data_IF_461638136249
#
_entry.id   IF_461638136249
#
_cell.length_a   1.000
_cell.length_b   1.000
_cell.length_c   1.000
_cell.angle_alpha   90.00
_cell.angle_beta   90.00
_cell.angle_gamma   90.00
#
_symmetry.space_group_name_H-M   'P 1'
#
loop_
_entity.id
_entity.type
_entity.pdbx_description
1 polymer ?
#
# COMPACT_ATOMS: atom_id res chain seq x y z
N UNK A 1 -28.14 3.78 6.26
CA UNK A 1 -27.54 3.86 5.08
C UNK A 1 -27.37 2.81 4.22
N UNK A 2 -27.86 2.46 2.95
CA UNK A 2 -27.65 1.35 2.00
C UNK A 2 -26.15 1.28 1.85
N UNK A 3 -25.85 -0.24 1.67
CA UNK A 3 -24.29 -0.86 1.90
C UNK A 3 -23.82 -0.42 0.46
N UNK A 4 -24.27 -0.50 -0.41
CA UNK A 4 -24.21 -0.43 -1.98
C UNK A 4 -23.37 0.84 -1.85
N UNK A 5 -24.65 2.02 -1.22
CA UNK A 5 -24.08 3.79 -1.26
C UNK A 5 -23.12 4.12 -0.34
N UNK A 6 -22.80 3.53 0.61
CA UNK A 6 -21.20 3.35 1.26
C UNK A 6 -20.11 2.94 0.31
N UNK A 7 -20.44 1.44 0.06
CA UNK A 7 -19.33 1.26 -1.43
C UNK A 7 -18.89 2.04 -2.09
N UNK A 8 -19.94 3.07 -2.97
CA UNK A 8 -19.92 4.22 -4.04
C UNK A 8 -18.97 5.35 -2.99
N UNK A 9 -19.67 5.84 -2.25
CA UNK A 9 -19.07 6.90 -1.35
C UNK A 9 -17.82 6.75 -0.70
N UNK A 10 -17.13 5.83 -0.46
CA UNK A 10 -15.87 5.46 -0.28
C UNK A 10 -14.70 5.05 -1.34
N UNK A 11 -15.75 4.34 -2.53
CA UNK A 11 -15.07 4.91 -4.04
C UNK A 11 -14.61 6.56 -4.17
N UNK A 12 -15.45 7.11 -4.58
CA UNK A 12 -15.73 8.55 -5.00
C UNK A 12 -14.33 8.98 -3.91
N UNK A 13 -14.02 9.03 -2.58
CA UNK A 13 -13.71 9.48 -2.05
C UNK A 13 -12.00 9.07 -2.08
N UNK A 14 -11.58 7.98 -2.39
CA UNK A 14 -10.60 7.17 -3.18
C UNK A 14 -10.06 8.02 -4.43
N UNK A 15 -11.12 8.07 -5.43
CA UNK A 15 -11.12 8.87 -6.46
C UNK A 15 -10.36 10.21 -6.49
N UNK A 16 -10.89 10.93 -5.61
CA UNK A 16 -10.71 12.34 -4.89
C UNK A 16 -9.34 12.65 -4.80
N UNK A 17 -9.28 11.82 -3.61
CA UNK A 17 -7.52 11.81 -3.04
C UNK A 17 -6.28 11.65 -3.85
N UNK A 18 -6.65 10.32 -4.96
CA UNK A 18 -5.81 10.18 -5.94
C UNK A 18 -5.46 11.17 -6.95
N UNK A 19 -6.85 11.95 -7.58
CA UNK A 19 -6.68 13.02 -8.02
C UNK A 19 -5.69 14.39 -7.28
N UNK A 20 -6.32 14.67 -5.85
CA UNK A 20 -5.08 15.16 -5.29
C UNK A 20 -4.07 14.82 -5.62
N UNK A 21 -3.13 13.62 -5.48
CA UNK A 21 -2.00 13.04 -5.29
C UNK A 21 -1.70 13.18 -6.65
N UNK A 22 -2.15 13.22 -7.85
CA UNK A 22 -2.09 13.26 -9.24
C UNK A 22 -1.83 14.64 -9.25
N UNK A 23 -2.86 15.61 -8.59
CA UNK A 23 -2.13 17.01 -9.41
C UNK A 23 -1.19 17.59 -8.44
N UNK A 24 -1.00 17.41 -7.35
CA UNK A 24 0.12 17.59 -6.52
C UNK A 24 1.45 17.07 -7.20
N UNK A 25 1.64 15.93 -7.82
CA UNK A 25 2.82 15.31 -8.21
C UNK A 25 2.77 16.21 -9.53
N UNK A 26 2.16 16.32 -10.79
CA UNK A 26 2.25 17.29 -11.58
C UNK A 26 2.83 19.11 -11.32
N UNK A 27 1.62 19.30 -10.24
CA UNK A 27 2.77 21.02 -10.19
C UNK A 27 3.63 21.40 -8.87
N UNK A 28 4.63 20.10 -8.94
CA UNK A 28 5.86 20.37 -8.23
C UNK A 28 5.83 19.14 -7.29
N UNK A 29 5.35 18.24 -6.49
CA UNK A 29 5.17 17.74 -5.91
C UNK A 29 6.31 16.67 -6.00
N UNK A 30 7.22 16.07 -7.02
CA UNK A 30 8.59 15.72 -6.81
C UNK A 30 9.48 16.65 -6.82
N UNK A 31 9.42 17.63 -5.70
CA UNK A 31 10.49 18.55 -5.65
C UNK A 31 10.39 18.64 -4.12
N UNK A 32 9.32 18.41 -3.62
CA UNK A 32 9.11 17.97 -2.13
C UNK A 32 10.20 16.87 -1.34
N UNK A 33 10.75 17.05 0.12
CA UNK A 33 11.40 15.93 0.55
C UNK A 33 10.73 14.70 0.41
N UNK A 34 11.95 13.79 0.61
CA UNK A 34 11.57 12.48 0.49
C UNK A 34 10.66 12.50 1.47
N UNK A 35 9.48 11.09 1.61
CA UNK A 35 9.21 10.99 2.73
C UNK A 35 7.47 10.99 2.79
N UNK A 36 7.03 10.85 4.34
CA UNK A 36 5.62 10.28 4.41
C UNK A 36 4.70 11.61 4.39
N UNK A 37 5.81 12.73 5.21
CA UNK A 37 5.39 14.10 5.60
C UNK A 37 4.80 14.94 4.37
N UNK A 38 4.94 15.09 3.59
CA UNK A 38 4.49 16.13 2.27
C UNK A 38 3.14 15.24 1.81
N UNK A 39 3.04 13.40 2.20
CA UNK A 39 2.07 13.10 1.56
C UNK A 39 0.92 13.08 2.74
N UNK A 40 1.21 12.83 3.75
CA UNK A 40 0.70 12.91 4.61
C UNK A 40 -0.47 14.06 4.71
N UNK A 41 0.45 15.41 5.29
CA UNK A 41 0.12 16.82 5.31
C UNK A 41 -0.91 17.38 3.93
N UNK A 42 -0.68 16.51 2.92
CA UNK A 42 -1.39 17.30 1.53
C UNK A 42 -2.88 16.83 1.58
N UNK A 43 -2.79 15.06 2.01
CA UNK A 43 -4.09 14.11 2.50
C UNK A 43 -4.46 14.71 3.56
N UNK A 44 -4.33 14.97 4.30
CA UNK A 44 -5.21 16.06 5.50
C UNK A 44 -5.75 17.05 5.30
N UNK A 45 -5.14 17.83 4.31
CA UNK A 45 -5.37 19.25 3.82
C UNK A 45 -6.68 18.99 3.06
N UNK A 46 -6.59 18.07 2.26
CA UNK A 46 -7.53 17.95 1.08
C UNK A 46 -9.02 17.12 1.78
N UNK A 47 -8.73 16.43 3.00
CA UNK A 47 -9.93 15.83 3.79
C UNK A 47 -10.33 16.80 4.38
N UNK A 48 -9.73 17.73 4.84
CA UNK A 48 -10.05 18.87 5.98
C UNK A 48 -11.02 19.86 5.00
N UNK A 49 -10.47 20.65 3.72
CA UNK A 49 -10.88 21.24 2.52
C UNK A 49 -12.17 19.93 2.05
N UNK A 50 -12.50 19.27 1.68
CA UNK A 50 -13.41 18.62 1.50
C UNK A 50 -15.06 18.47 2.34
N UNK A 51 -14.57 18.26 3.69
CA UNK A 51 -15.45 18.34 4.53
C UNK A 51 -15.86 19.83 5.02
N UNK A 52 -15.03 20.75 4.88
CA UNK A 52 -15.55 22.13 5.21
C UNK A 52 -16.12 22.49 3.82
N UNK A 53 -15.98 21.91 2.82
CA UNK A 53 -16.60 22.75 1.41
C UNK A 53 -18.58 22.03 2.02
N UNK A 54 -18.68 20.95 2.31
CA UNK A 54 -19.71 20.14 2.68
C UNK A 54 -20.78 20.85 3.60
N UNK A 55 -20.18 20.86 4.76
CA UNK A 55 -20.53 21.43 6.43
C UNK A 55 -19.72 23.13 6.97
N UNK A 56 -19.57 23.59 5.57
CA UNK A 56 -19.15 24.82 5.82
C UNK A 56 -18.21 24.80 6.90
N UNK A 57 -17.96 26.37 7.92
CA UNK A 57 -16.82 26.45 9.02
C UNK A 57 -16.66 25.41 10.21
N UNK A 58 -18.30 24.93 10.32
CA UNK A 58 -18.59 23.76 11.08
C UNK A 58 -18.01 22.36 10.84
N UNK A 59 -17.61 22.31 9.08
CA UNK A 59 -16.75 20.98 9.17
C UNK A 59 -15.53 20.93 9.26
N UNK A 60 -14.99 22.17 9.41
CA UNK A 60 -13.58 22.15 10.54
C UNK A 60 -13.49 21.78 11.58
N UNK A 61 -14.56 21.70 12.64
CA UNK A 61 -14.47 21.08 13.79
C UNK A 61 -14.78 20.11 13.56
N UNK A 62 -15.78 19.40 12.74
CA UNK A 62 -16.06 17.83 12.65
C UNK A 62 -14.40 17.42 11.98
N UNK A 63 -13.84 18.10 11.31
CA UNK A 63 -12.89 17.29 10.72
C UNK A 63 -11.67 16.80 11.48
N UNK A 64 -11.91 17.99 12.42
CA UNK A 64 -10.52 18.02 13.66
C UNK A 64 -11.00 16.82 14.71
N UNK A 65 -12.39 16.87 15.06
CA UNK A 65 -13.17 15.83 16.10
C UNK A 65 -12.99 14.74 15.84
N UNK A 66 -13.17 14.15 14.29
CA UNK A 66 -13.33 12.90 13.69
C UNK A 66 -11.83 12.39 12.87
N UNK A 67 -11.47 13.43 12.43
CA UNK A 67 -10.06 13.41 12.78
C UNK A 67 -8.87 12.81 14.20
N UNK A 68 -9.37 13.33 15.16
CA UNK A 68 -8.99 12.59 16.52
C UNK A 68 -9.08 10.68 16.59
N UNK A 69 -9.58 10.00 15.83
CA UNK A 69 -9.35 8.74 15.65
C UNK A 69 -7.75 8.39 14.76
N UNK A 70 -6.90 9.56 14.90
CA UNK A 70 -6.08 9.27 14.17
C UNK A 70 -4.76 10.01 14.34
N UNK A 71 -3.72 9.41 15.25
CA UNK A 71 -2.61 10.84 15.95
C UNK A 71 -1.71 11.08 14.87
N UNK A 72 -2.33 11.85 13.75
CA UNK A 72 -1.73 12.23 12.67
C UNK A 72 -1.06 13.26 12.26
N UNK A 73 -1.40 14.56 13.22
CA UNK A 73 -1.06 15.91 12.54
C UNK A 73 -0.17 16.38 13.60
N UNK A 74 -0.10 16.28 15.23
CA UNK A 74 0.72 17.05 15.56
C UNK A 74 2.33 17.15 15.55
N UNK A 75 2.76 15.91 14.93
CA UNK A 75 4.22 15.94 15.07
C UNK A 75 5.39 14.49 15.00
N UNK A 76 5.17 15.22 13.03
CA UNK A 76 5.30 13.45 12.77
C UNK A 76 7.08 12.95 12.69
N UNK A 77 7.51 12.59 13.30
CA UNK A 77 8.54 11.80 13.57
C UNK A 77 8.20 10.30 12.98
N UNK A 78 7.67 10.13 11.72
CA UNK A 78 7.76 9.12 11.77
C UNK A 78 8.69 8.90 10.73
N UNK A 79 9.48 7.38 11.37
CA UNK A 79 10.65 7.28 11.10
C UNK A 79 10.42 6.22 9.07
N UNK A 80 11.15 6.54 8.29
CA UNK A 80 10.65 6.03 7.21
C UNK A 80 12.65 5.41 6.79
N UNK A 81 12.64 4.75 5.51
CA UNK A 81 13.64 4.02 5.18
C UNK A 81 13.26 3.84 3.86
N UNK A 82 14.48 3.11 3.14
CA UNK A 82 14.46 2.40 1.49
C UNK A 82 14.13 0.85 1.75
N UNK A 83 14.00 0.13 1.14
CA UNK A 83 13.88 -1.40 1.55
C UNK A 83 15.34 -1.80 1.68
N UNK A 84 15.85 -2.47 3.21
CA UNK A 84 17.05 -3.27 3.06
C UNK A 84 17.27 -4.51 1.73
N UNK A 85 18.58 -4.58 1.17
CA UNK A 85 18.86 -5.54 0.68
C UNK A 85 18.14 -7.05 0.88
N UNK A 86 17.90 -7.22 2.19
CA UNK A 86 17.47 -8.45 2.24
C UNK A 86 15.82 -8.21 1.89
N UNK A 87 15.39 -7.46 2.31
CA UNK A 87 14.12 -6.90 2.10
C UNK A 87 14.06 -7.02 0.62
N UNK A 88 15.12 -6.54 -0.12
CA UNK A 88 14.32 -6.57 -1.65
C UNK A 88 14.90 -8.06 -2.27
N UNK A 89 15.95 -8.56 -1.97
CA UNK A 89 16.44 -10.31 -2.28
C UNK A 89 14.93 -10.67 -1.66
N UNK A 90 14.47 -10.45 -1.00
CA UNK A 90 13.39 -11.70 -0.14
C UNK A 90 12.08 -10.62 -1.38
N UNK A 91 11.85 -9.42 -1.71
CA UNK A 91 11.05 -9.38 -2.62
C UNK A 91 11.31 -10.31 -4.00
N UNK A 92 12.27 -10.17 -4.30
CA UNK A 92 12.97 -10.76 -5.62
C UNK A 92 12.42 -12.33 -6.21
N UNK A 93 12.28 -12.85 -5.03
CA UNK A 93 11.85 -14.14 -4.94
C UNK A 93 10.37 -13.92 -5.60
N UNK A 94 9.44 -13.11 -4.73
CA UNK A 94 8.58 -13.31 -5.38
C UNK A 94 7.97 -12.83 -6.84
N UNK A 95 8.64 -11.65 -6.96
CA UNK A 95 8.49 -10.94 -7.82
C UNK A 95 9.25 -10.65 -8.79
N UNK A 96 10.50 -11.54 -8.58
CA UNK A 96 11.83 -10.95 -9.89
C UNK A 96 12.32 -9.63 -9.50
N UNK A 97 13.72 -9.46 -10.01
CA UNK A 97 14.01 -8.37 -10.32
C UNK A 97 13.46 -7.03 -10.51
N UNK A 98 13.29 -6.23 -10.06
CA UNK A 98 12.01 -5.35 -10.62
C UNK A 98 12.46 -3.47 -10.35
N UNK A 99 13.01 -2.55 -10.79
CA UNK A 99 13.01 -1.30 -10.94
C UNK A 99 12.05 -0.73 -9.74
N UNK A 100 10.66 -0.53 -9.68
CA UNK A 100 10.05 0.17 -9.37
C UNK A 100 10.04 -0.59 -7.44
N UNK A 101 11.00 -1.89 -7.29
CA UNK A 101 11.71 -1.90 -5.43
C UNK A 101 12.47 -0.49 -4.71
N UNK A 102 12.72 -0.07 -5.80
CA UNK A 102 13.88 1.26 -5.76
C UNK A 102 12.79 2.68 -5.29
N UNK A 103 11.57 2.45 -5.02
CA UNK A 103 10.63 3.63 -5.08
C UNK A 103 10.12 3.36 -4.46
N UNK A 104 9.95 2.08 -3.59
CA UNK A 104 9.54 1.65 -1.78
C UNK A 104 10.01 2.93 -1.00
N UNK A 105 8.92 2.98 0.04
CA UNK A 105 9.63 4.39 1.38
C UNK A 105 8.60 3.18 2.58
N UNK A 106 9.87 2.24 3.16
CA UNK A 106 8.98 1.45 4.51
C UNK A 106 8.51 3.07 5.61
N UNK A 107 7.67 2.72 6.47
CA UNK A 107 7.30 3.86 7.28
C UNK A 107 6.98 3.04 8.59
N UNK A 108 6.77 3.68 9.82
CA UNK A 108 6.22 3.27 10.86
C UNK A 108 4.73 3.86 11.14
N UNK A 109 4.45 4.23 10.44
CA UNK A 109 2.66 4.64 10.26
C UNK A 109 1.88 3.22 10.58
N UNK A 110 1.17 3.30 10.98
CA UNK A 110 -0.06 2.69 10.82
C UNK A 110 -1.49 2.95 10.85
N UNK A 111 -2.46 2.25 9.92
CA UNK A 111 -4.11 2.51 9.96
C UNK A 111 -4.76 1.56 10.89
N UNK A 112 -5.62 2.31 11.09
CA UNK A 112 -6.77 1.49 11.76
C UNK A 112 -6.53 0.48 12.75
N UNK A 113 -6.46 0.35 13.58
CA UNK A 113 -6.60 -1.04 14.15
C UNK A 113 -4.88 -1.48 14.28
N UNK A 114 -3.75 -0.65 14.16
CA UNK A 114 -2.74 -0.84 13.89
C UNK A 114 -2.07 -1.53 12.76
N UNK A 115 -3.09 -1.30 11.94
CA UNK A 115 -3.13 -2.53 10.61
C UNK A 115 -1.58 -1.71 9.43
N UNK A 116 -1.10 -2.66 8.79
CA UNK A 116 -0.34 -1.89 7.57
C UNK A 116 -1.23 -1.66 6.56
N UNK A 117 -0.78 -0.93 5.80
CA UNK A 117 -1.11 -0.39 4.34
C UNK A 117 -0.41 0.54 3.81
N UNK A 118 -0.36 0.42 2.58
CA UNK A 118 0.00 1.12 1.28
C UNK A 118 -0.63 1.79 0.31
N UNK A 119 -0.25 2.94 -0.16
CA UNK A 119 -0.55 3.95 -0.60
C UNK A 119 0.43 5.02 -1.20
N UNK A 120 0.16 5.51 -2.77
CA UNK A 120 0.75 6.52 -3.58
C UNK A 120 1.33 7.27 -2.76
N UNK A 121 2.46 7.91 -2.69
CA UNK A 121 3.11 9.28 -2.86
C UNK A 121 2.86 10.52 -3.71
N UNK A 122 3.04 11.76 -2.82
CA UNK A 122 3.32 13.04 -3.87
C UNK A 122 4.58 12.90 -4.98
N UNK A 123 5.11 12.51 -3.94
CA UNK A 123 6.80 12.53 -5.08
C UNK A 123 6.84 11.44 -5.95
N UNK A 124 5.64 10.72 -5.96
CA UNK A 124 5.57 9.47 -6.88
C UNK A 124 6.27 8.08 -6.51
N UNK A 125 7.28 8.30 -5.85
CA UNK A 125 7.05 6.74 -4.31
C UNK A 125 6.18 6.08 -4.24
N UNK A 126 6.37 5.36 -3.43
CA UNK A 126 4.98 4.28 -2.65
C UNK A 126 5.63 3.94 -1.55
N UNK A 127 4.69 4.78 -0.49
CA UNK A 127 4.43 4.10 0.88
C UNK A 127 4.21 3.34 1.37
N UNK A 128 5.14 2.16 2.11
CA UNK A 128 4.18 1.10 2.54
C UNK A 128 4.27 0.56 4.01
N UNK A 129 3.30 1.64 4.56
CA UNK A 129 4.01 1.75 6.60
C UNK A 129 2.99 -0.01 6.98
N UNK A 130 3.89 0.06 7.18
CA UNK A 130 4.50 -1.07 8.50
C UNK A 130 4.02 -1.20 9.74
N UNK A 131 3.75 0.08 10.49
CA UNK A 131 3.45 -0.31 12.00
C UNK A 131 4.88 -0.92 12.69
N UNK A 132 4.40 -1.46 13.43
CA UNK A 132 5.38 -2.15 14.71
C UNK A 132 5.76 -3.03 14.05
N UNK A 133 6.09 -3.28 12.42
CA UNK A 133 6.63 -4.47 11.52
C UNK A 133 7.75 -3.53 11.22
N UNK A 134 8.25 -2.47 11.23
CA UNK A 134 8.78 -1.93 10.33
C UNK A 134 10.10 -1.76 11.17
N UNK A 135 10.63 -2.05 12.02
CA UNK A 135 12.09 -2.60 12.85
C UNK A 135 13.01 -3.68 12.24
N UNK A 136 12.01 -4.74 12.23
CA UNK A 136 11.36 -6.32 11.48
C UNK A 136 10.90 -6.57 10.72
N UNK A 137 11.20 -6.03 8.97
CA UNK A 137 10.09 -6.22 8.14
C UNK A 137 10.00 -8.03 7.55
N UNK A 138 11.24 -7.85 7.88
CA UNK A 138 11.49 -9.74 7.44
C UNK A 138 11.31 -10.38 8.90
N UNK A 139 10.54 -10.28 9.82
CA UNK A 139 10.44 -11.18 11.42
C UNK A 139 9.18 -11.59 11.00
N UNK A 140 8.22 -12.82 12.26
CA UNK A 140 7.42 -12.40 12.19
C UNK A 140 6.24 -11.62 12.50
N UNK A 141 4.70 -11.53 11.40
CA UNK A 141 3.75 -10.63 11.62
C UNK A 141 3.05 -10.94 12.67
N UNK A 142 2.12 -10.39 12.72
CA UNK A 142 0.84 -10.63 13.17
C UNK A 142 0.09 -11.40 13.01
N UNK A 143 -0.48 -12.66 13.87
CA UNK A 143 -1.09 -13.39 13.54
C UNK A 143 -1.96 -13.90 12.06
N UNK A 144 -2.22 -13.12 11.50
CA UNK A 144 -2.86 -13.33 10.41
C UNK A 144 -1.62 -13.65 9.45
N UNK A 145 -0.25 -13.18 9.34
CA UNK A 145 1.15 -13.39 8.89
C UNK A 145 2.18 -14.14 9.68
N UNK A 146 1.83 -15.36 9.61
CA UNK A 146 2.55 -16.32 10.83
C UNK A 146 4.04 -16.37 10.20
N UNK A 147 4.49 -16.10 9.32
CA UNK A 147 5.57 -16.78 8.35
C UNK A 147 6.12 -15.29 8.15
N UNK A 148 8.00 -15.42 8.66
CA UNK A 148 8.69 -14.36 8.43
C UNK A 148 8.78 -13.45 7.36
N UNK A 149 8.57 -12.27 6.91
CA UNK A 149 8.49 -11.48 5.88
C UNK A 149 7.21 -11.36 5.12
N UNK A 150 6.25 -12.25 5.94
CA UNK A 150 5.10 -12.58 5.35
C UNK A 150 4.00 -11.04 4.49
N UNK A 151 4.41 -10.09 5.77
CA UNK A 151 3.13 -9.30 5.92
C UNK A 151 3.76 -8.01 4.75
N UNK A 152 5.43 -8.25 4.67
CA UNK A 152 6.47 -7.15 4.08
C UNK A 152 5.85 -7.81 2.50
N UNK A 153 5.73 -8.96 2.19
CA UNK A 153 5.11 -9.60 0.82
C UNK A 153 3.83 -9.00 0.38
N UNK A 154 2.96 -9.22 1.33
CA UNK A 154 1.03 -8.64 1.28
C UNK A 154 1.33 -7.05 0.85
N UNK A 155 2.50 -6.44 1.83
CA UNK A 155 2.08 -4.83 1.29
C UNK A 155 3.05 -4.72 -0.33
N UNK A 156 4.23 -6.07 0.23
CA UNK A 156 4.90 -5.10 -1.65
C UNK A 156 3.83 -5.50 -2.79
N UNK A 157 2.87 -6.81 -3.00
CA UNK A 157 1.55 -6.98 -3.55
C UNK A 157 0.97 -5.46 -3.75
N UNK A 158 0.55 -4.26 -3.00
CA UNK A 158 0.09 -3.28 -3.08
C UNK A 158 0.78 -2.65 -3.88
N UNK A 159 1.85 -2.17 -3.49
CA UNK A 159 2.87 -1.76 -4.19
C UNK A 159 2.96 -1.66 -5.76
N UNK A 160 2.94 -2.76 -6.25
CA UNK A 160 2.99 -3.82 -7.64
C UNK A 160 2.07 -3.55 -8.06
N UNK A 161 0.53 -3.06 -6.92
CA UNK A 161 -0.63 -2.84 -8.01
C UNK A 161 -0.69 -1.71 -8.32
N UNK A 162 -0.29 -0.50 -7.13
CA UNK A 162 0.24 1.09 -7.30
C UNK A 162 0.79 1.09 -8.85
N UNK A 163 1.68 0.54 -8.65
CA UNK A 163 2.81 0.45 -9.84
C UNK A 163 1.90 0.22 -11.24
N UNK A 164 1.06 -0.84 -11.19
CA UNK A 164 0.86 -1.10 -12.58
C UNK A 164 -0.68 -0.43 -12.51
N UNK A 165 -1.24 0.58 -11.38
CA UNK A 165 -2.45 1.16 -11.73
C UNK A 165 -2.60 2.02 -13.11
N UNK A 166 -3.50 2.03 -13.51
CA UNK A 166 -3.90 3.40 -14.55
C UNK A 166 -3.49 4.84 -13.87
N UNK A 167 -4.07 4.81 -12.59
CA UNK A 167 -3.56 6.06 -11.98
C UNK A 167 -3.73 5.98 -10.36
N UNK A 168 -2.95 6.91 -9.31
CA UNK A 168 -3.72 7.10 -8.07
C UNK A 168 -4.98 6.87 -7.82
N UNK A 169 -5.35 7.22 -8.67
CA UNK A 169 -7.08 7.80 -8.11
C UNK A 169 -8.22 6.69 -8.86
N UNK A 170 -7.67 5.90 -9.64
CA UNK A 170 -8.17 4.68 -10.20
C UNK A 170 -7.95 3.22 -9.14
N UNK A 171 -6.22 3.01 -8.29
CA UNK A 171 -5.96 2.39 -7.33
C UNK A 171 -7.02 2.66 -6.27
N UNK A 172 -6.41 4.05 -5.74
CA UNK A 172 -7.30 4.60 -4.36
C UNK A 172 -8.89 4.45 -4.72
N UNK A 173 -9.93 4.43 -5.64
CA UNK A 173 -10.92 4.08 -5.75
C UNK A 173 -10.96 2.69 -5.10
N UNK A 174 -10.55 2.14 -5.77
CA UNK A 174 -10.81 0.44 -5.61
C UNK A 174 -10.22 0.05 -4.19
N UNK A 175 -9.07 0.67 -3.33
CA UNK A 175 -8.74 0.11 -2.26
C UNK A 175 -9.61 0.88 -1.19
N UNK A 176 -10.68 1.88 -1.50
CA UNK A 176 -11.20 2.70 -0.20
C UNK A 176 -12.83 1.46 -0.23
N UNK A 177 -13.21 1.27 -2.02
CA UNK A 177 -14.61 -0.08 -2.26
C UNK A 177 -14.01 -1.02 -1.10
N UNK A 178 -12.62 -1.52 -1.18
CA UNK A 178 -12.37 -2.77 -0.47
C UNK A 178 -12.82 -2.65 1.09
N UNK A 179 -11.94 -1.58 1.47
CA UNK A 179 -11.73 -1.05 2.88
C UNK A 179 -13.20 -1.22 3.26
N UNK A 180 -14.27 -0.10 2.74
CA UNK A 180 -15.89 0.53 2.93
C UNK A 180 -16.27 -1.61 3.21
N UNK A 181 -16.01 -2.23 2.27
CA UNK A 181 -16.71 -3.95 2.43
C UNK A 181 -16.17 -4.51 3.54
N UNK A 182 -14.87 -4.39 3.83
CA UNK A 182 -14.64 -4.80 4.72
C UNK A 182 -15.03 -4.69 6.41
N UNK A 183 -15.08 -3.24 6.01
CA UNK A 183 -15.87 -2.63 7.58
C UNK A 183 -17.20 -3.02 7.73
N UNK A 184 -17.78 -3.42 6.48
CA UNK A 184 -19.37 -3.69 6.36
C UNK A 184 -19.42 -5.06 6.65
N UNK A 185 -18.36 -5.81 7.30
CA UNK A 185 -18.15 -7.44 7.76
C UNK A 185 -18.10 -8.53 6.87
N UNK A 186 -17.60 -7.54 5.26
CA UNK A 186 -17.51 -8.66 3.99
C UNK A 186 -15.84 -9.27 4.53
N UNK A 187 -15.49 -10.52 4.14
CA UNK A 187 -14.07 -11.01 4.45
C UNK A 187 -13.76 -10.97 3.00
N UNK A 188 -12.64 -9.88 2.89
CA UNK A 188 -12.13 -9.07 1.74
C UNK A 188 -11.14 -9.99 1.57
N UNK A 189 -10.06 -10.43 2.78
CA UNK A 189 -9.11 -11.45 2.80
C UNK A 189 -9.37 -12.91 2.06
N UNK A 190 -10.85 -13.35 2.49
CA UNK A 190 -11.23 -14.82 2.66
C UNK A 190 -10.93 -15.45 1.19
N UNK A 191 -9.99 -16.82 1.15
CA UNK A 191 -9.65 -17.72 -0.09
C UNK A 191 -10.91 -18.80 -0.06
N UNK A 192 -11.32 -18.56 -0.44
CA UNK A 192 -12.89 -20.10 -0.43
C UNK A 192 -12.67 -21.32 -0.93
N UNK A 193 -11.64 -21.71 -0.51
CA UNK A 193 -10.38 -23.17 -1.53
C UNK A 193 -10.41 -22.67 -2.59
N UNK A 194 -9.87 -23.97 -3.11
CA UNK A 194 -9.08 -24.40 -4.33
C UNK A 194 -10.36 -23.83 -5.44
N UNK A 195 -11.35 -23.88 -5.54
CA UNK A 195 -12.43 -23.13 -6.49
C UNK A 195 -11.81 -21.60 -6.49
N UNK A 196 -11.32 -20.51 -5.56
CA UNK A 196 -10.87 -19.29 -5.95
C UNK A 196 -9.59 -18.92 -6.98
N UNK A 197 -9.12 -20.55 -7.28
CA UNK A 197 -7.86 -20.30 -8.14
C UNK A 197 -8.38 -20.63 -10.13
N UNK A 198 -10.00 -20.73 -9.86
CA UNK A 198 -10.04 -20.77 -11.32
C UNK A 198 -10.78 -19.89 -11.65
N UNK A 199 -10.81 -18.69 -10.74
CA UNK A 199 -10.98 -17.10 -11.00
C UNK A 199 -9.59 -16.69 -11.69
N UNK A 200 -10.03 -15.27 -12.99
CA UNK A 200 -9.12 -14.53 -13.55
C UNK A 200 -8.64 -13.87 -12.27
N UNK A 201 -6.68 -13.56 -12.84
CA UNK A 201 -6.96 -12.52 -11.07
C UNK A 201 -7.37 -11.02 -11.28
N UNK A 202 -7.87 -10.61 -12.01
CA UNK A 202 -8.52 -9.46 -12.32
C UNK A 202 -10.25 -9.54 -11.59
N UNK A 203 -10.41 -10.93 -11.49
CA UNK A 203 -11.99 -11.50 -10.39
C UNK A 203 -11.41 -11.09 -9.05
N UNK A 204 -10.75 -11.28 -8.90
CA UNK A 204 -9.97 -10.78 -7.54
C UNK A 204 -9.89 -9.01 -7.10
N UNK A 205 -10.37 -9.32 -5.73
CA UNK A 205 -10.18 -7.71 -5.49
C UNK A 205 -9.12 -7.37 -5.02
N UNK A 206 -8.26 -6.35 -4.88
CA UNK A 206 -6.92 -5.58 -4.37
C UNK A 206 -6.44 -6.76 -3.39
N UNK A 207 -7.17 -6.96 -1.92
CA UNK A 207 -6.50 -7.81 -0.78
C UNK A 207 -6.63 -9.00 -0.90
N UNK A 208 -7.33 -9.78 -1.95
CA UNK A 208 -7.59 -11.08 -2.21
C UNK A 208 -6.10 -11.59 -2.95
N UNK A 209 -5.64 -10.85 -4.11
CA UNK A 209 -4.58 -10.73 -4.83
C UNK A 209 -3.49 -10.79 -4.10
N UNK A 210 -3.28 -9.95 -3.14
CA UNK A 210 -2.22 -9.69 -2.27
C UNK A 210 -2.49 -11.49 -1.11
N UNK A 211 -3.67 -11.87 -0.77
CA UNK A 211 -3.34 -12.23 0.35
C UNK A 211 -3.12 -13.95 -0.96
N UNK A 212 -3.58 -13.90 -1.90
CA UNK A 212 -3.24 -15.17 -2.75
C UNK A 212 -1.52 -15.54 -2.75
N UNK A 213 -1.12 -13.93 -2.51
CA UNK A 213 0.77 -14.34 -3.03
C UNK A 213 1.24 -14.34 -1.66
N UNK A 214 0.70 -13.33 -0.39
CA UNK A 214 1.44 -14.03 0.64
C UNK A 214 1.42 -15.17 1.28
N UNK A 215 0.00 -16.02 1.00
CA UNK A 215 -0.31 -17.42 1.24
C UNK A 215 0.58 -18.53 0.93
N UNK A 216 0.95 -18.04 -0.65
CA UNK A 216 1.84 -18.98 -1.52
C UNK A 216 3.41 -18.18 -0.69
N UNK A 217 3.57 -17.53 -0.68
CA UNK A 217 4.71 -17.66 -0.22
C UNK A 217 5.22 -17.90 1.09
N UNK A 218 3.55 -17.81 2.49
CA UNK A 218 4.00 -18.52 3.76
C UNK A 218 3.99 -19.93 3.59
N UNK A 219 3.60 -20.50 2.30
CA UNK A 219 2.92 -22.15 2.23
C UNK A 219 1.37 -22.35 2.45
N UNK A 220 1.05 -21.36 3.24
CA UNK A 220 -0.24 -21.65 3.48
C UNK A 220 -1.37 -22.05 1.85
N UNK A 221 -1.16 -21.50 1.00
CA UNK A 221 -1.37 -22.32 -0.31
C UNK A 221 -1.25 -23.51 -0.95
N UNK A 222 -0.18 -24.14 0.35
CA UNK A 222 0.13 -25.42 -0.49
C UNK A 222 -0.01 -26.73 -0.02
N UNK A 223 -0.47 -27.56 -0.36
CA UNK A 223 -1.31 -28.94 -0.11
C UNK A 223 -0.16 -29.66 1.05
N UNK A 224 1.18 -29.22 1.14
CA UNK A 224 2.16 -29.75 1.53
C UNK A 224 2.17 -28.86 2.74
N UNK A 225 1.39 -27.59 2.86
CA UNK A 225 2.47 -26.59 3.85
C UNK A 225 3.74 -26.08 3.46
N UNK A 226 4.33 -25.95 2.00
CA UNK A 226 5.54 -25.98 1.82
C UNK A 226 5.57 -24.51 1.27
N UNK A 227 6.58 -23.83 1.51
CA UNK A 227 6.60 -22.16 0.97
C UNK A 227 7.09 -22.09 -0.13
N UNK A 228 6.19 -21.01 -0.85
CA UNK A 228 6.35 -21.02 -2.16
C UNK A 228 6.44 -22.24 -3.56
N UNK A 229 5.47 -23.03 -3.18
CA UNK A 229 5.10 -24.41 -3.53
C UNK A 229 4.47 -24.30 -4.77
N UNK A 230 5.42 -24.90 -6.33
CA UNK A 230 5.56 -24.42 -7.35
C UNK A 230 3.63 -25.34 -7.90
N UNK A 231 3.25 -26.59 -6.84
CA UNK A 231 2.32 -26.71 -6.73
C UNK A 231 1.02 -26.22 -6.37
N UNK A 232 1.05 -25.21 -5.79
CA UNK A 232 0.18 -24.63 -5.05
C UNK A 232 -1.24 -24.73 -6.24
N UNK A 233 -2.10 -24.79 -5.52
CA UNK A 233 -3.61 -24.40 -6.95
C UNK A 233 -3.76 -23.01 -7.07
N UNK A 234 -2.80 -21.51 -6.78
CA UNK A 234 -2.70 -20.70 -7.27
C UNK A 234 -1.67 -20.12 -8.10
N UNK A 235 -0.52 -21.35 -8.71
CA UNK A 235 0.21 -21.03 -9.40
C UNK A 235 0.33 -20.30 -10.76
N UNK A 236 -1.01 -20.23 -11.09
CA UNK A 236 -1.40 -19.42 -12.47
C UNK A 236 -1.04 -18.37 -12.00
N UNK A 237 -1.76 -17.32 -11.10
CA UNK A 237 -1.64 -16.21 -10.36
C UNK A 237 -0.79 -15.52 -9.97
N UNK A 238 0.36 -16.46 -9.25
CA UNK A 238 2.03 -16.14 -9.17
C UNK A 238 2.43 -16.19 -9.78
N UNK A 239 2.68 -16.64 -11.07
CA UNK A 239 3.22 -16.54 -12.46
C UNK A 239 2.94 -15.13 -13.12
N UNK A 240 1.23 -14.49 -12.85
CA UNK A 240 1.28 -13.10 -13.51
C UNK A 240 1.46 -12.35 -12.54
N UNK A 241 1.92 -12.52 -11.43
CA UNK A 241 2.83 -11.59 -10.72
C UNK A 241 3.98 -11.01 -11.24
N UNK A 242 5.07 -12.66 -11.54
CA UNK A 242 6.19 -12.58 -11.46
C UNK A 242 6.31 -11.95 -13.29
N UNK A 243 5.54 -12.26 -14.00
CA UNK A 243 5.56 -11.74 -15.62
C UNK A 243 5.53 -10.75 -16.07
N UNK A 244 4.70 -9.60 -15.42
CA UNK A 244 4.78 -8.42 -16.01
C UNK A 244 5.19 -7.37 -14.88
N UNK A 245 6.24 -7.40 -15.52
CA UNK A 245 7.14 -6.02 -15.12
C UNK A 245 6.36 -4.59 -16.09
N UNK A 246 5.81 -4.48 -15.81
CA UNK A 246 5.61 -2.83 -16.19
C UNK A 246 6.51 -1.73 -16.07
N UNK A 247 7.30 -2.09 -17.12
CA UNK A 247 8.67 -1.37 -17.74
C UNK A 247 8.06 -0.46 -18.59
N UNK A 248 8.36 0.96 -18.23
CA UNK A 248 8.22 2.63 -18.89
C UNK A 248 8.46 1.86 -20.69
N UNK A 249 8.01 1.98 -21.44
CA UNK A 249 7.66 2.80 -22.79
C UNK A 249 8.29 4.09 -22.85
N UNK A 250 9.49 4.19 -22.72
CA UNK A 250 9.82 5.80 -23.13
C UNK A 250 10.53 6.50 -22.28
N UNK A 251 11.60 6.79 -21.63
CA UNK A 251 12.57 8.22 -21.19
C UNK A 251 13.60 7.65 -20.48
N UNK A 252 14.76 7.91 -20.70
CA UNK A 252 15.73 7.58 -20.02
C UNK A 252 15.92 8.96 -18.69
N UNK A 253 16.60 8.12 -17.47
CA UNK A 253 17.12 8.44 -16.00
C UNK A 253 18.49 8.64 -16.30
N UNK A 254 18.28 9.63 -16.61
CA UNK A 254 20.56 9.79 -16.58
C UNK A 254 20.20 9.84 -14.76
N UNK A 255 21.72 9.17 -14.08
CA UNK A 255 21.32 8.87 -12.48
C UNK A 255 21.87 9.97 -11.85
N UNK A 256 21.34 10.77 -11.02
CA UNK A 256 21.66 11.45 -9.49
C UNK A 256 21.80 10.45 -8.46
N UNK A 257 22.61 9.59 -7.54
CA UNK A 257 22.80 9.42 -6.65
C UNK A 257 23.07 10.67 -5.82
N UNK A 258 21.74 10.70 -4.88
CA UNK A 258 21.82 11.67 -3.63
C UNK A 258 21.97 10.52 -2.55
N UNK A 259 23.26 10.85 -2.14
CA UNK A 259 23.86 9.84 -1.11
C UNK A 259 22.65 10.38 0.49
N UNK A 260 21.84 9.63 1.18
CA UNK A 260 21.63 9.78 2.47
C UNK A 260 22.38 9.93 3.27
N UNK A 261 23.39 10.61 3.36
CA UNK A 261 23.93 10.35 5.32
C UNK A 261 23.20 11.50 5.83
N UNK A 262 22.72 10.97 7.14
CA UNK A 262 22.53 11.44 8.16
C UNK A 262 23.07 11.97 8.83
N UNK A 263 22.88 13.24 9.71
CA UNK A 263 24.19 13.68 10.17
C UNK A 263 24.66 12.72 12.08
N UNK A 264 25.92 12.60 11.71
CA UNK A 264 26.71 11.30 13.11
C UNK A 264 26.33 12.72 14.14
N UNK A 265 26.25 12.28 15.30
CA UNK A 265 26.47 12.36 16.97
C UNK A 265 27.58 13.02 16.75
N UNK A 266 28.52 14.10 17.15
CA UNK A 266 29.36 14.61 17.25
C UNK A 266 29.77 15.79 18.76
N UNK A 267 30.00 15.02 19.73
CA UNK A 267 30.44 15.76 21.24
C UNK A 267 29.49 16.18 21.97
#
# INVERSE_FOLDING_TARGET
MPRRLLIRMARGYGRFLGVVLSLARRVGGRRLPAGPGPTAGLLVAAHVALVTVWFGPLGLAIAVMAGLGAGVVAGLLVRHRPLSDDERRTAELVFGPAEWLDDVILTDLAGRGARAFTLPAVDGRVLCNLGATFDAPLGPGPAAYPVPGQLLIHELVHVRQIVGARSPAAFLADAFAVQARHELGENVYGLRGPGDAHHAWPDHNLERQATIVDRWFGGQSSPTGRPRDPESSFAASIAQVRGRNPGRSGGGRAGLHGSLDAPGSGV
#
